data_IF_048168714165
#
_entry.id   IF_048168714165
#
_cell.length_a   1.000
_cell.length_b   1.000
_cell.length_c   1.000
_cell.angle_alpha   90.00
_cell.angle_beta   90.00
_cell.angle_gamma   90.00
#
_symmetry.space_group_name_H-M   'P 1'
#
loop_
_entity.id
_entity.type
_entity.pdbx_description
1 polymer ?
#
# COMPACT_ATOMS: atom_id res chain seq x y z
N UNK A 1 -24.45 35.62 1.02
CA UNK A 1 -25.24 34.11 0.97
C UNK A 1 -26.03 34.10 2.49
N UNK A 2 -26.98 33.77 1.96
CA UNK A 2 -28.15 33.97 3.25
C UNK A 2 -27.66 32.52 4.18
N UNK A 3 -27.74 33.01 5.67
CA UNK A 3 -27.29 31.76 7.24
C UNK A 3 -28.22 30.69 6.88
N UNK A 4 -27.97 29.51 7.23
CA UNK A 4 -28.86 28.53 7.22
C UNK A 4 -29.35 27.79 8.13
N UNK A 5 -29.49 28.72 9.36
CA UNK A 5 -30.23 28.38 10.42
C UNK A 5 -31.18 29.43 11.06
N UNK A 6 -32.48 29.18 11.42
CA UNK A 6 -33.27 30.13 12.55
C UNK A 6 -32.69 31.10 13.83
N UNK A 7 -32.66 31.74 13.74
CA UNK A 7 -32.06 32.92 15.38
C UNK A 7 -32.61 31.89 16.47
N UNK A 8 -33.75 31.18 16.72
CA UNK A 8 -34.03 30.44 17.90
C UNK A 8 -33.76 28.94 17.73
N UNK A 9 -32.82 28.45 17.03
CA UNK A 9 -32.39 27.54 17.32
C UNK A 9 -31.48 27.30 17.88
N UNK A 10 -31.72 26.53 19.21
CA UNK A 10 -30.57 26.18 20.56
C UNK A 10 -30.58 24.17 20.21
N UNK A 11 -29.01 23.90 20.08
CA UNK A 11 -29.00 22.82 20.31
C UNK A 11 -29.17 21.87 21.67
N UNK A 12 -30.33 20.77 21.41
CA UNK A 12 -29.98 20.09 23.05
C UNK A 12 -29.07 19.16 22.66
N UNK A 13 -27.95 19.35 23.71
CA UNK A 13 -27.33 18.57 23.73
C UNK A 13 -27.52 17.57 24.97
N UNK A 14 -27.59 16.19 24.69
CA UNK A 14 -27.86 15.15 25.43
C UNK A 14 -26.29 14.70 26.03
N UNK A 15 -26.36 14.83 27.62
CA UNK A 15 -25.29 14.76 28.58
C UNK A 15 -24.87 12.72 28.11
N UNK A 16 -24.11 12.52 27.09
CA UNK A 16 -23.45 11.41 27.25
C UNK A 16 -22.94 10.96 28.84
N UNK A 17 -22.86 10.25 29.73
CA UNK A 17 -21.89 10.11 31.02
C UNK A 17 -20.82 9.44 30.69
N UNK A 18 -19.86 10.30 30.84
CA UNK A 18 -18.76 10.26 30.79
C UNK A 18 -18.06 9.00 31.45
N UNK A 19 -17.54 8.23 30.75
CA UNK A 19 -16.97 7.00 31.39
C UNK A 19 -15.39 7.73 32.35
N UNK A 20 -15.05 7.12 33.66
CA UNK A 20 -14.08 7.43 34.18
C UNK A 20 -13.05 7.27 33.18
N UNK A 21 -11.65 8.68 33.50
CA UNK A 21 -11.01 8.39 32.63
C UNK A 21 -10.08 7.53 32.87
N UNK A 22 -9.47 6.93 31.77
CA UNK A 22 -8.52 5.27 31.50
C UNK A 22 -7.44 5.74 32.73
N UNK A 23 -7.27 5.58 33.59
CA UNK A 23 -6.05 5.34 34.14
C UNK A 23 -4.89 5.78 33.24
N UNK A 24 -4.08 6.73 33.57
CA UNK A 24 -2.50 7.35 33.46
C UNK A 24 -1.50 6.15 32.99
N UNK A 25 -1.98 5.13 31.44
CA UNK A 25 -1.18 4.94 30.67
C UNK A 25 -0.01 5.34 29.84
N UNK A 26 0.87 5.16 29.65
CA UNK A 26 1.84 6.21 29.06
C UNK A 26 1.29 5.95 27.27
N UNK A 27 1.17 7.04 26.60
CA UNK A 27 0.51 7.43 25.59
C UNK A 27 1.18 6.42 24.53
N UNK A 28 1.00 5.27 24.02
CA UNK A 28 1.57 4.76 22.78
C UNK A 28 1.51 5.75 21.72
N UNK A 29 2.56 6.04 21.74
CA UNK A 29 3.30 6.92 20.50
C UNK A 29 3.24 6.03 19.25
N UNK A 30 2.40 7.00 18.51
CA UNK A 30 1.81 6.43 16.60
C UNK A 30 1.10 5.36 16.58
N UNK A 31 -0.09 5.17 16.56
CA UNK A 31 -0.43 4.13 15.57
C UNK A 31 0.79 4.00 14.15
N UNK A 32 1.81 3.46 14.90
CA UNK A 32 2.55 2.56 13.70
C UNK A 32 1.32 0.96 13.07
N UNK A 33 1.20 1.06 11.58
CA UNK A 33 0.38 -0.14 11.02
C UNK A 33 1.00 -1.10 11.96
N UNK A 34 1.49 -1.56 12.69
CA UNK A 34 1.80 -3.11 12.81
C UNK A 34 1.17 -4.27 12.52
N UNK A 35 1.85 -3.98 11.09
CA UNK A 35 1.83 -5.20 10.48
C UNK A 35 1.92 -5.96 10.97
N UNK A 36 0.74 -7.02 11.75
CA UNK A 36 1.44 -8.45 12.67
C UNK A 36 2.23 -9.13 11.68
N UNK A 37 3.14 -9.34 11.54
CA UNK A 37 4.20 -10.28 10.94
C UNK A 37 4.54 -11.37 11.99
N UNK A 38 3.35 -11.95 11.97
CA UNK A 38 3.88 -12.99 12.28
C UNK A 38 4.70 -13.91 11.55
N UNK A 39 5.77 -13.99 12.39
CA UNK A 39 7.35 -14.35 12.47
C UNK A 39 7.04 -15.86 11.78
N UNK A 40 6.42 -16.38 10.84
CA UNK A 40 6.89 -18.07 10.20
C UNK A 40 8.25 -18.29 10.28
N UNK A 41 8.60 -19.16 10.99
CA UNK A 41 9.76 -19.77 11.44
C UNK A 41 10.54 -20.03 9.89
N UNK A 42 11.98 -19.25 9.27
CA UNK A 42 12.69 -19.35 8.25
C UNK A 42 12.39 -20.71 8.09
N UNK A 43 11.77 -21.38 6.86
CA UNK A 43 11.92 -22.42 6.18
C UNK A 43 10.75 -23.35 6.40
N UNK A 44 9.54 -23.02 6.90
CA UNK A 44 8.34 -23.83 6.59
C UNK A 44 7.96 -23.72 5.00
N UNK A 45 7.48 -24.29 4.49
CA UNK A 45 6.87 -24.07 2.94
C UNK A 45 5.70 -23.60 3.23
N UNK A 46 5.34 -22.43 2.35
CA UNK A 46 4.16 -21.19 2.41
C UNK A 46 2.85 -22.21 2.25
N UNK A 47 2.12 -22.49 3.37
CA UNK A 47 0.88 -22.74 2.64
C UNK A 47 0.10 -22.06 1.38
N UNK A 48 -1.12 -22.11 0.63
CA UNK A 48 -2.06 -22.31 0.16
C UNK A 48 -2.28 -20.46 0.33
N UNK A 49 -3.04 -20.76 1.27
CA UNK A 49 -3.50 -19.08 1.43
C UNK A 49 -2.62 -18.37 2.14
N UNK A 50 -1.27 -18.41 2.23
CA UNK A 50 0.23 -17.75 2.56
C UNK A 50 0.08 -17.40 0.98
N UNK A 51 0.29 -17.93 0.49
CA UNK A 51 1.12 -18.09 -1.04
C UNK A 51 -0.06 -16.98 -1.80
N UNK A 52 -1.27 -17.24 -1.45
CA UNK A 52 -2.53 -16.30 -2.19
C UNK A 52 -2.58 -15.27 -1.23
N UNK A 53 -2.09 -15.09 0.11
CA UNK A 53 -1.85 -13.32 0.55
C UNK A 53 -0.58 -12.75 0.24
N UNK A 54 0.44 -13.48 0.08
CA UNK A 54 1.54 -12.67 -0.70
C UNK A 54 1.12 -12.46 -1.98
N UNK A 55 0.62 -13.03 -2.83
CA UNK A 55 0.30 -12.74 -4.33
C UNK A 55 -0.47 -11.21 -4.39
N UNK A 56 -1.68 -11.51 -3.28
CA UNK A 56 -2.50 -10.51 -3.24
C UNK A 56 -1.65 -9.03 -2.86
N UNK A 57 -0.99 -8.81 -1.72
CA UNK A 57 -0.09 -8.01 -1.38
C UNK A 57 0.88 -7.15 -2.51
N UNK A 58 1.61 -8.42 -3.08
CA UNK A 58 3.07 -8.18 -3.91
C UNK A 58 2.23 -7.08 -5.26
N UNK A 59 0.85 -7.79 -5.94
CA UNK A 59 -0.26 -6.85 -6.60
C UNK A 59 -0.50 -5.43 -6.47
N UNK A 60 -1.00 -5.63 -4.76
CA UNK A 60 -1.13 -4.18 -4.30
C UNK A 60 -0.16 -3.60 -4.38
N UNK A 61 1.03 -3.64 -4.20
CA UNK A 61 1.87 -2.82 -3.95
C UNK A 61 2.38 -2.50 -5.25
N UNK A 62 2.45 -2.78 -6.46
CA UNK A 62 2.64 -2.92 -8.05
C UNK A 62 1.99 -1.72 -8.59
N UNK A 63 0.57 -2.31 -8.29
CA UNK A 63 -0.64 -1.14 -8.41
C UNK A 63 -0.15 0.15 -7.75
N UNK A 64 -0.03 0.41 -6.03
CA UNK A 64 0.59 1.31 -5.93
C UNK A 64 1.57 2.17 -6.27
N UNK A 65 2.92 1.18 -6.72
CA UNK A 65 3.91 2.11 -7.57
C UNK A 65 3.44 2.94 -9.02
N UNK A 66 2.44 2.08 -9.31
CA UNK A 66 2.36 2.46 -10.94
C UNK A 66 1.55 4.07 -10.58
N UNK A 67 0.61 3.83 -9.27
CA UNK A 67 -0.48 5.22 -9.11
C UNK A 67 0.61 6.17 -8.48
N UNK A 68 2.07 6.03 -7.74
CA UNK A 68 2.61 6.75 -7.31
C UNK A 68 3.78 7.80 -8.11
N UNK A 69 3.86 7.04 -9.71
CA UNK A 69 4.07 7.13 -10.48
C UNK A 69 3.79 8.26 -11.50
N UNK A 70 2.21 7.80 -11.63
CA UNK A 70 1.25 8.75 -12.08
C UNK A 70 1.33 9.98 -11.52
N UNK A 71 1.07 10.13 -9.93
CA UNK A 71 1.61 11.19 -9.53
C UNK A 71 2.64 12.10 -9.03
N UNK A 72 3.77 11.65 -9.62
CA UNK A 72 5.01 11.74 -9.98
C UNK A 72 5.58 12.89 -11.11
N UNK A 73 4.24 11.85 -12.07
CA UNK A 73 4.64 12.61 -13.26
C UNK A 73 3.45 14.01 -13.29
N UNK A 74 2.19 14.01 -13.00
CA UNK A 74 1.44 15.23 -12.64
C UNK A 74 1.96 16.34 -12.10
N UNK A 75 2.89 16.04 -10.79
CA UNK A 75 3.54 16.97 -9.91
C UNK A 75 4.51 17.54 -10.53
N UNK A 76 5.33 16.83 -11.23
CA UNK A 76 6.74 17.32 -12.12
C UNK A 76 5.94 17.72 -13.39
N UNK A 77 4.85 17.78 -13.83
CA UNK A 77 4.69 18.92 -15.18
C UNK A 77 3.93 19.83 -14.53
N UNK A 78 3.32 19.87 -13.06
CA UNK A 78 2.80 21.29 -12.21
C UNK A 78 3.88 22.03 -12.35
N UNK A 79 5.51 21.21 -11.91
CA UNK A 79 6.58 21.93 -11.89
C UNK A 79 7.35 22.64 -12.64
N UNK A 80 6.73 22.44 -13.99
CA UNK A 80 7.00 22.67 -15.42
C UNK A 80 8.87 21.73 -15.50
N UNK A 81 8.71 20.90 -15.01
CA UNK A 81 9.89 19.59 -14.95
C UNK A 81 9.91 18.41 -16.44
N UNK A 82 10.32 18.58 -17.40
CA UNK A 82 9.55 18.30 -18.45
C UNK A 82 10.42 16.74 -19.18
N UNK A 83 12.08 17.09 -17.88
CA UNK A 83 12.70 16.10 -18.50
C UNK A 83 12.58 14.95 -17.07
N UNK A 84 12.35 15.21 -15.85
CA UNK A 84 11.92 14.56 -14.57
C UNK A 84 10.38 14.03 -15.28
N UNK A 85 9.06 14.17 -16.05
CA UNK A 85 8.25 13.91 -16.75
C UNK A 85 8.70 12.32 -17.43
N UNK A 86 9.62 13.11 -18.54
CA UNK A 86 9.87 11.82 -19.67
C UNK A 86 10.27 10.83 -18.89
N UNK A 87 11.39 10.95 -17.68
CA UNK A 87 12.19 9.72 -16.93
C UNK A 87 11.11 8.66 -16.34
N UNK A 88 9.74 9.54 -15.62
CA UNK A 88 9.22 8.65 -14.72
C UNK A 88 8.27 7.88 -15.91
N UNK A 89 7.82 8.73 -17.13
CA UNK A 89 6.73 8.12 -18.31
C UNK A 89 7.64 6.82 -18.66
N UNK A 90 8.98 6.65 -19.17
CA UNK A 90 9.47 5.38 -19.28
C UNK A 90 9.57 4.20 -18.53
N UNK A 91 9.10 4.29 -17.12
CA UNK A 91 9.58 3.71 -16.31
C UNK A 91 7.61 2.75 -16.43
N UNK A 92 6.86 3.76 -16.51
CA UNK A 92 5.10 2.92 -16.78
C UNK A 92 5.06 1.99 -17.42
N UNK A 93 5.59 1.46 -18.28
CA UNK A 93 5.60 0.45 -19.47
C UNK A 93 6.15 -0.84 -18.58
N UNK A 94 7.17 -0.43 -18.00
CA UNK A 94 7.51 -1.69 -17.29
C UNK A 94 6.59 -1.96 -15.78
N UNK A 95 6.56 -0.89 -15.30
CA UNK A 95 5.41 -0.79 -13.71
C UNK A 95 4.14 -1.71 -14.34
N UNK A 96 3.17 -1.17 -15.38
CA UNK A 96 2.43 -1.95 -16.13
C UNK A 96 2.70 -3.75 -16.05
N UNK A 97 3.79 -3.69 -16.78
CA UNK A 97 4.33 -5.13 -17.01
C UNK A 97 4.08 -6.00 -15.44
N UNK A 98 4.81 -5.47 -14.71
CA UNK A 98 4.55 -5.97 -13.35
C UNK A 98 3.60 -6.70 -12.85
N UNK A 99 2.46 -5.00 -12.49
CA UNK A 99 1.45 -5.30 -12.42
C UNK A 99 0.56 -7.21 -13.52
N UNK A 100 0.90 -6.89 -14.45
CA UNK A 100 0.33 -8.17 -15.63
C UNK A 100 0.75 -9.38 -15.05
N UNK A 101 2.22 -9.22 -14.79
CA UNK A 101 2.84 -10.32 -14.26
C UNK A 101 2.25 -11.46 -12.71
N UNK A 102 2.33 -10.23 -11.90
CA UNK A 102 1.91 -10.31 -10.60
C UNK A 102 0.40 -10.71 -10.53
N UNK A 103 -0.45 -10.35 -12.01
CA UNK A 103 -2.11 -10.62 -11.77
C UNK A 103 -2.26 -12.31 -11.85
N UNK A 104 -1.23 -12.27 -12.77
CA UNK A 104 -1.35 -13.58 -13.49
C UNK A 104 -1.54 -14.63 -12.65
N UNK A 105 -0.04 -14.33 -11.98
CA UNK A 105 0.49 -15.31 -10.59
C UNK A 105 -0.62 -15.57 -9.22
N UNK A 106 -1.25 -14.25 -8.81
CA UNK A 106 -2.56 -14.17 -8.39
C UNK A 106 -3.87 -15.12 -8.98
N UNK A 107 -4.28 -14.81 -10.04
CA UNK A 107 -5.43 -15.87 -10.81
C UNK A 107 -4.83 -17.25 -11.09
N UNK A 108 -3.29 -17.83 -11.12
CA UNK A 108 -3.07 -19.24 -10.72
C UNK A 108 -3.25 -19.43 -9.56
N UNK A 109 -3.09 -19.25 -9.00
CA UNK A 109 -3.09 -19.47 -7.13
C UNK A 109 -4.74 -19.62 -7.02
N UNK A 110 -5.50 -18.02 -7.30
CA UNK A 110 -6.97 -18.86 -7.35
C UNK A 110 -7.65 -20.00 -7.98
N UNK A 111 -7.20 -19.85 -9.00
CA UNK A 111 -7.42 -21.20 -9.35
C UNK A 111 -6.78 -22.50 -8.97
N UNK A 112 -6.34 -22.73 -7.43
CA UNK A 112 -5.25 -23.94 -7.10
C UNK A 112 -4.31 -24.24 -7.86
N UNK A 113 -3.45 -23.64 -8.17
CA UNK A 113 -2.36 -24.00 -8.97
C UNK A 113 -1.08 -23.98 -7.93
N UNK A 114 -0.36 -25.01 -8.20
CA UNK A 114 1.43 -24.75 -7.19
C UNK A 114 1.80 -23.91 -7.90
N UNK A 115 1.87 -22.77 -7.64
CA UNK A 115 2.81 -21.95 -8.05
C UNK A 115 4.18 -21.87 -6.82
N UNK A 116 5.49 -22.11 -7.47
CA UNK A 116 6.63 -21.85 -6.83
C UNK A 116 6.61 -20.88 -6.05
N UNK A 117 7.68 -20.99 -4.66
CA UNK A 117 7.83 -19.56 -3.99
C UNK A 117 8.88 -18.69 -4.49
N UNK A 118 9.49 -19.45 -4.80
CA UNK A 118 10.45 -18.16 -6.20
C UNK A 118 9.96 -17.39 -7.15
N UNK A 119 8.89 -18.00 -7.91
CA UNK A 119 7.76 -17.07 -8.20
C UNK A 119 6.89 -15.82 -7.65
N UNK A 120 6.97 -16.28 -6.30
CA UNK A 120 6.39 -15.46 -5.41
C UNK A 120 7.02 -14.16 -4.86
N UNK A 121 8.70 -14.20 -4.96
CA UNK A 121 9.42 -13.84 -5.10
C UNK A 121 9.61 -12.32 -5.90
N UNK A 122 9.19 -11.25 -5.06
CA UNK A 122 9.42 -9.92 -6.17
C UNK A 122 10.55 -9.04 -5.45
N UNK A 123 11.55 -9.15 -6.13
CA UNK A 123 12.28 -7.69 -5.92
C UNK A 123 11.64 -6.45 -6.60
N UNK A 124 11.39 -5.70 -5.78
CA UNK A 124 10.67 -4.49 -5.73
C UNK A 124 11.89 -3.67 -6.95
N UNK A 125 11.32 -2.81 -7.99
CA UNK A 125 12.57 -2.36 -8.86
C UNK A 125 13.52 -0.94 -8.39
N UNK A 126 12.98 -0.61 -6.89
CA UNK A 126 13.76 0.20 -5.99
C UNK A 126 15.20 -0.70 -5.13
N UNK A 127 14.48 -2.07 -4.60
CA UNK A 127 15.42 -2.87 -4.32
C UNK A 127 16.38 -3.46 -5.49
N UNK A 128 15.99 -3.77 -6.84
CA UNK A 128 16.69 -4.03 -7.93
C UNK A 128 18.02 -2.75 -8.11
N UNK A 129 17.52 -1.39 -7.97
CA UNK A 129 18.42 -0.23 -8.11
C UNK A 129 19.48 -0.28 -7.25
N UNK A 130 19.19 -0.43 -5.84
CA UNK A 130 20.24 -0.89 -4.69
C UNK A 130 21.30 -1.77 -4.77
N UNK A 131 20.76 -3.07 -5.31
CA UNK A 131 21.43 -4.07 -5.72
C UNK A 131 22.63 -3.75 -6.49
N UNK A 132 22.49 -2.60 -8.00
CA UNK A 132 23.51 -2.33 -8.55
C UNK A 132 24.59 -1.17 -8.33
N UNK A 133 24.24 -0.81 -7.40
CA UNK A 133 24.96 0.64 -6.69
C UNK A 133 25.67 0.37 -5.47
N UNK A 134 25.49 -1.32 -5.37
CA UNK A 134 26.34 -1.82 -3.81
C UNK A 134 27.69 -2.74 -4.59
N UNK A 135 28.20 -2.88 -5.68
CA UNK A 135 29.01 -4.02 -6.41
C UNK A 135 30.22 -2.49 -6.71
#
# INVERSE_FOLDING_TARGET
>A
MPSRLPADWTPEFVDIPQPAPPSVQPVPQSSSLTLKTETVPAGAPMTMEKKIDKARFTLGQAKFDLTLAKEQIRRNDSQGAPMLVKEVEAKLPELREIIKQRRALYDRLLAGEDVPEEELEFKSPREREEEQYSG
#
